data_IF_730171549328
#
_entry.id   IF_730171549328
#
_cell.length_a   1.000
_cell.length_b   1.000
_cell.length_c   1.000
_cell.angle_alpha   90.00
_cell.angle_beta   90.00
_cell.angle_gamma   90.00
#
_symmetry.space_group_name_H-M   'P 1'
#
loop_
_entity.id
_entity.type
_entity.pdbx_description
1 polymer ?
#
# COMPACT_ATOMS: atom_id res chain seq x y z
N UNK A 1 -18.84 -30.22 8.28
CA UNK A 1 -17.96 -30.93 7.37
C UNK A 1 -15.88 -30.04 7.59
N UNK A 2 -14.96 -30.91 8.03
CA UNK A 2 -14.21 -30.12 8.67
C UNK A 2 -12.99 -29.80 7.01
N UNK A 3 -12.75 -28.92 6.96
CA UNK A 3 -11.92 -27.87 5.93
C UNK A 3 -10.78 -28.72 5.93
N UNK A 4 -10.16 -28.86 4.88
CA UNK A 4 -9.11 -28.71 4.57
C UNK A 4 -8.00 -28.10 4.19
N UNK A 5 -7.38 -27.89 4.86
CA UNK A 5 -6.78 -26.23 4.84
C UNK A 5 -4.98 -26.70 4.59
N UNK A 6 -4.66 -28.04 3.91
CA UNK A 6 -3.42 -28.54 3.02
C UNK A 6 -2.49 -27.46 2.37
N UNK A 7 -3.54 -26.50 1.70
CA UNK A 7 -2.89 -25.64 -0.26
C UNK A 7 -2.42 -24.89 0.61
N UNK A 8 -2.70 -23.63 2.23
CA UNK A 8 -2.47 -22.95 2.54
C UNK A 8 -0.92 -22.71 2.87
N UNK A 9 -0.13 -23.89 3.30
CA UNK A 9 1.06 -24.05 3.57
C UNK A 9 1.97 -23.22 3.00
N UNK A 10 1.89 -23.16 1.64
CA UNK A 10 2.80 -22.56 0.69
C UNK A 10 2.75 -20.76 0.76
N UNK A 11 2.43 -20.56 1.84
CA UNK A 11 2.61 -18.88 2.22
C UNK A 11 2.60 -18.02 3.31
N UNK A 12 2.41 -19.00 4.26
CA UNK A 12 2.73 -19.41 5.69
C UNK A 12 3.89 -19.45 6.72
N UNK A 13 5.23 -19.21 6.86
CA UNK A 13 5.79 -19.82 7.89
C UNK A 13 4.95 -19.46 9.04
N UNK A 14 4.60 -20.58 10.07
CA UNK A 14 3.92 -20.37 11.44
C UNK A 14 4.68 -20.19 12.01
N UNK A 15 4.21 -18.87 12.45
CA UNK A 15 4.59 -18.55 14.04
C UNK A 15 4.00 -17.90 14.76
N UNK A 16 2.46 -18.78 15.15
CA UNK A 16 1.12 -18.73 15.88
C UNK A 16 1.88 -19.11 17.06
N UNK A 17 1.90 -17.95 17.89
CA UNK A 17 1.47 -17.63 19.34
C UNK A 17 0.25 -17.60 19.84
N UNK A 18 -0.41 -18.12 19.64
CA UNK A 18 -2.03 -18.16 20.48
C UNK A 18 -1.92 -17.70 21.73
N UNK A 19 -2.59 -16.21 21.73
CA UNK A 19 -3.05 -15.64 23.24
C UNK A 19 -4.62 -15.05 22.92
N UNK A 20 -5.26 -15.75 23.72
CA UNK A 20 -6.68 -15.38 23.12
C UNK A 20 -7.27 -13.20 23.55
N UNK A 21 -7.33 -12.58 22.83
CA UNK A 21 -8.39 -11.32 23.66
C UNK A 21 -9.47 -11.77 23.94
N UNK A 22 -9.82 -11.29 24.95
CA UNK A 22 -10.78 -10.98 26.01
C UNK A 22 -11.18 -11.28 27.39
N UNK A 23 -10.91 -10.03 28.38
CA UNK A 23 -12.06 -9.76 29.55
C UNK A 23 -11.74 -8.38 30.10
N UNK A 24 -12.53 -7.80 29.06
CA UNK A 24 -13.00 -6.20 29.95
C UNK A 24 -13.66 -6.15 31.23
N UNK A 25 -12.97 -5.79 32.38
CA UNK A 25 -13.72 -5.32 33.22
C UNK A 25 -13.43 -3.84 34.11
N UNK A 26 -13.89 -3.51 33.76
CA UNK A 26 -13.77 -1.83 34.39
C UNK A 26 -13.34 -1.50 35.83
N UNK A 27 -13.24 -0.27 36.09
CA UNK A 27 -13.03 0.02 36.99
C UNK A 27 -12.96 2.10 36.66
N UNK A 28 -14.11 2.44 36.58
CA UNK A 28 -13.52 3.97 37.00
C UNK A 28 -13.21 4.37 38.44
N UNK A 29 -12.16 5.24 38.18
CA UNK A 29 -11.92 6.29 39.35
C UNK A 29 -12.32 8.23 39.00
N UNK A 30 -12.83 8.17 39.80
CA UNK A 30 -12.96 10.00 39.62
C UNK A 30 -11.92 10.59 40.41
N UNK A 31 -11.59 11.76 40.25
CA UNK A 31 -11.07 12.93 41.43
C UNK A 31 -10.77 13.84 40.35
N UNK A 32 -11.04 14.91 41.01
CA UNK A 32 -11.57 16.60 40.85
C UNK A 32 -10.77 17.53 40.12
N UNK A 33 -11.63 18.76 39.37
CA UNK A 33 -10.93 19.89 38.85
C UNK A 33 -10.07 20.73 39.25
N UNK A 34 -9.22 21.01 38.74
CA UNK A 34 -7.64 21.93 39.28
C UNK A 34 -8.28 23.24 38.37
N UNK A 35 -7.96 24.57 38.32
CA UNK A 35 -8.50 25.82 37.49
C UNK A 35 -7.93 26.49 36.64
N UNK A 36 -8.39 26.77 35.45
CA UNK A 36 -7.83 28.03 34.53
C UNK A 36 -6.85 28.52 35.38
N UNK A 37 -5.52 28.51 34.99
CA UNK A 37 -4.45 29.94 35.67
C UNK A 37 -3.74 30.20 34.07
N UNK A 38 -3.47 31.56 33.48
CA UNK A 38 -2.42 32.14 33.24
C UNK A 38 -2.47 31.85 31.72
N UNK A 39 -2.52 32.56 30.73
CA UNK A 39 -2.21 33.04 29.30
C UNK A 39 -0.96 33.41 29.33
N UNK A 40 -0.27 32.20 28.40
CA UNK A 40 1.19 32.29 27.88
C UNK A 40 1.03 31.78 26.47
N UNK A 41 1.45 32.79 25.79
CA UNK A 41 1.87 32.62 24.22
C UNK A 41 2.86 31.59 23.55
N UNK A 42 3.07 29.99 23.95
CA UNK A 42 3.80 29.13 23.79
C UNK A 42 3.54 27.71 23.99
N UNK A 43 2.24 27.17 23.69
CA UNK A 43 1.65 25.83 23.88
C UNK A 43 2.03 25.18 22.71
N UNK A 44 3.03 24.37 22.45
CA UNK A 44 3.11 23.43 21.19
C UNK A 44 1.37 22.42 21.16
N UNK A 45 0.99 22.82 19.89
CA UNK A 45 0.01 21.79 19.48
C UNK A 45 0.05 20.20 19.49
N UNK A 46 -1.00 19.43 20.53
CA UNK A 46 -1.00 18.75 21.15
C UNK A 46 -0.36 17.17 19.90
N UNK A 47 0.98 16.76 20.62
CA UNK A 47 1.56 15.80 19.43
C UNK A 47 0.88 14.66 18.93
N UNK A 48 0.75 14.86 17.53
CA UNK A 48 0.14 13.38 17.15
C UNK A 48 1.09 12.52 16.83
N UNK A 49 0.40 10.86 17.44
CA UNK A 49 0.98 9.62 16.65
C UNK A 49 0.76 9.27 15.46
N UNK A 50 2.28 9.37 14.83
CA UNK A 50 2.51 8.86 13.38
C UNK A 50 3.04 7.51 13.52
N UNK A 51 3.33 6.79 14.64
CA UNK A 51 3.60 5.73 14.23
C UNK A 51 4.11 4.91 16.03
N UNK A 52 4.56 3.76 16.29
CA UNK A 52 5.11 3.21 17.76
C UNK A 52 6.66 4.20 17.97
N UNK A 53 6.54 4.73 18.73
CA UNK A 53 7.24 5.65 19.51
C UNK A 53 7.77 6.84 18.63
N UNK A 54 7.09 6.98 17.30
CA UNK A 54 7.45 8.64 17.06
C UNK A 54 6.11 9.61 16.85
N UNK A 55 6.22 10.78 17.32
CA UNK A 55 5.57 12.18 17.52
C UNK A 55 6.15 12.59 16.72
N UNK A 56 5.32 13.85 15.67
CA UNK A 56 5.89 14.87 15.04
C UNK A 56 4.70 15.92 15.27
N UNK A 57 5.43 16.97 16.13
CA UNK A 57 4.98 18.29 16.98
C UNK A 57 5.35 19.29 15.66
N UNK A 58 4.54 19.66 15.08
CA UNK A 58 4.47 21.15 14.08
C UNK A 58 3.72 22.00 15.01
N UNK A 59 5.07 22.95 15.44
CA UNK A 59 4.67 24.37 16.06
C UNK A 59 4.56 25.37 14.59
N UNK A 60 4.04 26.66 15.12
CA UNK A 60 3.51 27.49 13.73
C UNK A 60 5.09 28.08 13.29
N UNK A 61 6.40 27.18 13.73
CA UNK A 61 7.68 28.35 13.52
C UNK A 61 9.03 27.52 13.14
N UNK A 62 8.70 26.05 13.75
CA UNK A 62 9.44 24.90 13.73
C UNK A 62 8.55 23.35 13.67
N UNK A 63 9.37 22.72 12.65
CA UNK A 63 8.89 21.56 12.91
C UNK A 63 10.05 20.49 12.88
N UNK A 64 9.00 19.85 14.16
CA UNK A 64 10.32 18.87 14.25
C UNK A 64 9.83 17.52 14.45
N UNK A 65 10.66 16.25 14.77
CA UNK A 65 10.43 14.88 15.06
C UNK A 65 10.55 14.81 16.70
N UNK A 66 9.93 13.59 17.65
CA UNK A 66 10.43 13.36 18.58
C UNK A 66 9.91 12.24 18.23
N UNK A 67 11.37 11.16 19.13
CA UNK A 67 11.46 9.79 18.87
C UNK A 67 10.97 9.04 20.53
N UNK A 68 10.56 8.00 20.20
CA UNK A 68 10.23 7.24 21.81
C UNK A 68 11.43 7.38 22.84
N UNK A 69 12.21 8.00 22.78
CA UNK A 69 13.35 8.03 23.93
C UNK A 69 13.72 9.43 24.29
N UNK A 70 12.69 10.45 23.66
CA UNK A 70 12.44 11.48 24.32
C UNK A 70 13.49 12.32 23.43
N UNK A 71 14.75 12.04 22.51
CA UNK A 71 15.21 13.05 21.75
C UNK A 71 14.28 13.70 20.71
N UNK A 72 14.96 14.82 20.63
CA UNK A 72 13.91 15.80 19.15
C UNK A 72 15.10 16.10 18.06
N UNK A 73 14.74 16.14 16.81
CA UNK A 73 15.15 16.54 15.59
C UNK A 73 14.42 17.06 14.76
N UNK A 74 15.40 18.38 14.33
CA UNK A 74 14.62 18.90 13.34
C UNK A 74 14.12 18.12 11.90
N UNK A 75 12.93 18.29 11.25
CA UNK A 75 12.81 17.76 10.14
C UNK A 75 13.45 17.68 8.60
N UNK A 76 14.36 18.67 8.79
CA UNK A 76 15.46 18.59 7.72
C UNK A 76 16.26 18.18 8.27
N UNK A 77 16.74 18.01 9.39
CA UNK A 77 18.45 17.16 9.70
C UNK A 77 17.63 15.33 9.81
N UNK A 78 16.20 15.09 10.01
CA UNK A 78 15.58 13.55 9.75
C UNK A 78 16.00 13.51 8.46
N UNK A 79 15.31 14.70 7.22
CA UNK A 79 15.22 14.26 6.08
C UNK A 79 16.73 13.54 5.63
N UNK A 80 17.12 15.12 6.02
CA UNK A 80 19.15 14.77 5.13
C UNK A 80 19.46 13.21 5.74
N UNK A 81 19.64 13.06 6.91
CA UNK A 81 19.77 11.47 7.03
C UNK A 81 19.18 10.50 7.10
N UNK A 82 17.92 10.78 6.65
CA UNK A 82 17.12 9.53 5.77
C UNK A 82 17.86 9.29 4.70
N UNK A 83 17.81 10.39 3.96
CA UNK A 83 18.65 10.77 2.60
C UNK A 83 19.57 10.15 2.11
N UNK A 84 20.39 10.10 2.94
CA UNK A 84 21.66 9.64 3.12
C UNK A 84 21.48 8.02 3.14
N UNK A 85 20.62 7.61 4.15
CA UNK A 85 20.41 6.06 4.34
C UNK A 85 19.53 5.34 3.15
N UNK A 86 18.96 6.05 2.49
CA UNK A 86 18.07 5.76 1.29
C UNK A 86 18.68 5.75 0.08
N UNK A 87 20.20 6.67 0.10
CA UNK A 87 20.88 6.58 -1.19
C UNK A 87 21.67 5.40 -1.24
N UNK A 88 22.16 5.23 0.21
CA UNK A 88 23.27 4.06 0.21
C UNK A 88 22.60 2.45 -0.06
N UNK A 89 21.40 2.16 0.69
CA UNK A 89 20.80 1.14 0.29
C UNK A 89 20.35 0.78 -1.21
N UNK A 90 19.75 1.68 -1.70
CA UNK A 90 19.46 1.78 -3.19
C UNK A 90 20.62 1.82 -3.97
N UNK A 91 22.25 2.30 -3.47
CA UNK A 91 22.82 2.38 -4.66
C UNK A 91 22.82 3.88 -5.31
N UNK A 92 22.56 5.06 -5.04
CA UNK A 92 22.28 6.28 -5.83
C UNK A 92 21.38 5.98 -6.58
N UNK A 93 20.88 5.21 -6.95
CA UNK A 93 19.29 4.77 -7.96
C UNK A 93 18.25 4.82 -7.68
N UNK A 94 17.13 5.15 -8.16
CA UNK A 94 15.62 5.25 -8.01
C UNK A 94 15.28 3.83 -8.60
N UNK A 95 15.51 3.40 -9.50
CA UNK A 95 15.48 1.81 -10.46
C UNK A 95 15.70 0.56 -8.90
N UNK A 96 17.22 1.00 -8.77
CA UNK A 96 17.60 0.06 -7.57
C UNK A 96 16.57 -0.07 -6.44
N UNK A 97 15.86 1.14 -5.94
CA UNK A 97 15.03 0.84 -4.91
C UNK A 97 14.03 0.52 -5.74
N UNK A 98 13.52 0.75 -6.54
CA UNK A 98 11.81 0.38 -7.50
C UNK A 98 12.07 -1.23 -7.31
N UNK A 99 13.62 -1.62 -7.76
CA UNK A 99 13.47 -2.98 -7.89
C UNK A 99 13.92 -4.03 -6.40
N UNK A 100 14.29 -3.00 -5.20
CA UNK A 100 14.09 -3.85 -3.84
C UNK A 100 12.99 -3.70 -3.28
N UNK A 101 11.82 -2.82 -3.92
CA UNK A 101 10.42 -2.99 -3.42
C UNK A 101 9.47 -3.71 -3.81
N UNK A 102 9.72 -4.39 -5.39
CA UNK A 102 9.18 -5.26 -5.81
C UNK A 102 8.90 -6.57 -5.63
N UNK A 103 10.00 -6.78 -4.69
CA UNK A 103 10.47 -8.05 -4.10
C UNK A 103 10.08 -8.03 -2.96
N UNK A 104 9.12 -8.50 -2.38
CA UNK A 104 8.35 -9.24 -0.73
C UNK A 104 9.49 -8.81 -0.44
N UNK A 105 10.52 -9.84 -0.36
CA UNK A 105 11.47 -10.28 0.97
C UNK A 105 12.68 -8.97 1.35
N UNK A 106 13.41 -8.44 -0.06
CA UNK A 106 14.33 -7.17 -0.01
C UNK A 106 12.97 -6.11 0.60
N UNK A 107 12.08 -6.31 0.19
CA UNK A 107 10.97 -4.63 0.78
C UNK A 107 10.55 -4.83 2.71
N UNK A 108 10.61 -5.85 2.62
CA UNK A 108 10.47 -6.17 4.09
C UNK A 108 12.06 -5.66 4.77
N UNK A 109 13.08 -6.48 4.18
CA UNK A 109 14.62 -6.10 4.91
C UNK A 109 14.58 -4.85 4.59
N UNK A 110 14.35 -3.87 4.03
CA UNK A 110 14.56 -2.52 3.73
C UNK A 110 13.78 -1.79 4.78
N UNK A 111 12.19 -2.16 5.02
CA UNK A 111 11.85 -1.23 6.33
C UNK A 111 12.21 -2.15 7.56
N UNK A 112 12.83 -2.78 7.83
CA UNK A 112 13.50 -3.43 8.96
C UNK A 112 15.04 -2.63 9.18
N UNK A 113 15.56 -2.52 8.36
CA UNK A 113 16.82 -1.62 8.06
C UNK A 113 16.47 0.12 8.69
N UNK A 114 14.88 0.36 7.64
CA UNK A 114 14.87 1.67 7.63
C UNK A 114 14.33 1.91 9.77
N UNK A 115 13.91 1.15 9.88
CA UNK A 115 13.35 0.94 11.63
C UNK A 115 14.80 1.26 12.51
N UNK A 116 15.33 0.35 11.93
CA UNK A 116 16.99 0.16 12.58
C UNK A 116 17.49 1.25 12.71
N UNK A 117 17.30 2.79 11.75
CA UNK A 117 17.86 3.57 11.90
C UNK A 117 16.70 4.88 12.05
N UNK A 118 15.81 4.55 12.59
CA UNK A 118 14.86 4.81 13.53
C UNK A 118 14.09 6.33 11.93
N UNK A 119 14.23 5.39 10.69
CA UNK A 119 13.51 6.36 9.84
C UNK A 119 12.41 5.43 9.68
N UNK A 120 11.05 6.04 9.59
CA UNK A 120 9.46 5.76 9.89
C UNK A 120 9.19 6.88 8.32
N UNK A 121 8.74 6.02 7.44
CA UNK A 121 7.69 6.53 6.65
C UNK A 121 6.41 7.12 6.59
N UNK A 122 5.45 6.84 7.59
CA UNK A 122 4.68 7.29 8.16
C UNK A 122 5.09 8.71 8.60
N UNK A 123 5.92 9.24 9.41
CA UNK A 123 6.56 10.28 9.55
C UNK A 123 6.33 11.09 8.27
N UNK A 124 7.21 10.84 7.42
CA UNK A 124 7.23 11.49 6.12
C UNK A 124 5.94 11.64 5.19
N UNK A 125 5.07 10.87 5.65
CA UNK A 125 3.54 10.52 5.20
C UNK A 125 2.86 11.92 5.20
N UNK A 126 2.82 11.67 7.08
CA UNK A 126 2.14 12.74 7.42
C UNK A 126 2.31 13.73 7.49
N UNK A 127 4.33 14.44 7.90
CA UNK A 127 4.50 15.68 7.03
C UNK A 127 4.52 16.61 6.03
N UNK A 128 4.67 15.20 4.80
CA UNK A 128 4.62 16.13 3.46
C UNK A 128 3.29 16.15 3.09
N UNK A 129 2.34 15.71 3.80
CA UNK A 129 1.09 15.43 3.32
C UNK A 129 0.75 14.80 2.04
N UNK A 130 1.24 13.44 2.23
CA UNK A 130 0.99 12.01 0.78
C UNK A 130 0.28 11.00 1.53
N UNK A 131 -0.63 11.21 1.83
CA UNK A 131 -2.01 10.09 2.42
C UNK A 131 -2.06 9.01 1.38
N UNK A 132 -2.23 9.09 -0.05
CA UNK A 132 -2.69 8.30 -1.09
C UNK A 132 -1.12 8.14 -1.63
N UNK A 133 0.17 7.87 -1.16
CA UNK A 133 1.15 7.88 -2.28
C UNK A 133 1.90 6.36 -1.60
N UNK A 134 2.19 5.71 -2.34
CA UNK A 134 3.12 3.97 -2.11
C UNK A 134 4.07 4.63 -0.87
N UNK A 135 4.59 3.59 0.05
CA UNK A 135 6.14 4.20 0.44
C UNK A 135 7.42 4.42 -0.04
N UNK A 136 7.33 3.64 -0.97
CA UNK A 136 8.58 3.50 -2.18
C UNK A 136 8.70 4.60 -2.53
N UNK A 137 7.27 6.03 -2.70
CA UNK A 137 7.44 7.16 -3.46
C UNK A 137 7.60 8.10 -2.37
N UNK A 138 7.14 7.89 -1.13
CA UNK A 138 7.84 8.81 -0.15
C UNK A 138 9.37 8.62 0.10
N UNK A 139 9.74 6.96 0.07
CA UNK A 139 11.49 6.98 0.30
C UNK A 139 12.24 7.54 -1.18
N UNK A 140 11.16 7.44 -1.98
CA UNK A 140 11.70 8.08 -3.21
C UNK A 140 11.75 9.35 -3.22
N UNK A 141 10.61 10.35 -2.81
CA UNK A 141 11.17 11.80 -2.35
C UNK A 141 12.24 12.51 -1.85
N UNK A 142 12.39 11.29 -0.45
CA UNK A 142 13.45 12.26 0.29
C UNK A 142 14.57 11.45 0.04
N UNK A 143 14.90 10.33 -0.61
CA UNK A 143 15.96 9.74 -1.48
C UNK A 143 16.58 10.62 -2.40
N UNK A 144 15.43 10.91 -3.28
CA UNK A 144 15.60 11.82 -4.87
C UNK A 144 15.22 12.95 -5.28
N UNK A 145 15.15 13.62 -4.07
CA UNK A 145 14.34 14.65 -4.43
C UNK A 145 13.44 14.97 -5.53
N UNK A 146 12.67 13.80 -5.38
CA UNK A 146 11.30 13.93 -6.63
C UNK A 146 10.31 15.32 -6.38
N UNK A 147 10.42 15.37 -7.58
CA UNK A 147 9.68 16.86 -7.59
C UNK A 147 7.99 16.72 -7.32
N UNK A 148 7.70 15.87 -8.13
CA UNK A 148 6.02 15.63 -7.85
C UNK A 148 6.66 13.89 -7.41
N UNK A 149 5.40 13.36 -6.33
CA UNK A 149 4.77 12.23 -6.12
C UNK A 149 3.93 11.38 -6.16
N UNK A 150 4.09 10.82 -7.03
CA UNK A 150 3.17 9.81 -7.75
C UNK A 150 1.75 9.24 -6.75
N UNK A 151 0.87 9.20 -6.80
CA UNK A 151 -0.36 8.51 -5.71
C UNK A 151 -0.10 6.94 -6.60
N UNK A 152 -1.09 5.98 -5.62
CA UNK A 152 -0.95 4.95 -5.87
C UNK A 152 -1.81 5.17 -7.30
N UNK A 153 -2.98 5.53 -7.20
CA UNK A 153 -3.92 5.77 -8.27
C UNK A 153 -3.31 6.57 -9.67
N UNK A 154 -2.21 7.19 -9.61
CA UNK A 154 -1.07 7.29 -10.67
C UNK A 154 -0.39 6.43 -11.21
N UNK A 155 0.23 5.72 -10.36
CA UNK A 155 0.39 4.00 -10.76
C UNK A 155 -0.63 3.05 -11.70
N UNK A 156 -1.94 3.10 -11.21
CA UNK A 156 -2.88 2.41 -11.65
C UNK A 156 -3.22 3.10 -13.16
N UNK A 157 -3.00 4.03 -13.02
CA UNK A 157 -3.50 5.32 -14.12
C UNK A 157 -2.38 4.71 -15.64
N UNK A 158 -1.07 5.02 -14.70
CA UNK A 158 -0.08 4.71 -15.89
C UNK A 158 0.11 3.38 -16.62
N UNK A 159 -0.26 2.43 -15.24
CA UNK A 159 -0.41 1.15 -15.64
C UNK A 159 -1.32 1.04 -17.16
N UNK A 160 -2.63 1.41 -16.70
CA UNK A 160 -3.90 1.40 -17.59
C UNK A 160 -3.70 1.89 -18.63
N UNK A 161 -2.83 2.80 -19.21
CA UNK A 161 -2.54 4.43 -20.12
C UNK A 161 -1.28 3.40 -20.98
N UNK A 162 -0.27 2.90 -20.34
CA UNK A 162 1.21 2.65 -20.99
C UNK A 162 1.32 1.12 -21.21
N UNK A 163 1.29 0.55 -20.36
CA UNK A 163 1.31 -1.29 -20.49
C UNK A 163 0.35 -2.28 -21.19
N UNK A 164 -0.78 -1.52 -21.62
CA UNK A 164 -1.83 -1.77 -22.72
C UNK A 164 -1.38 -2.89 -23.73
N UNK A 165 -0.35 -2.82 -24.29
CA UNK A 165 0.55 -3.24 -24.87
C UNK A 165 0.99 -4.90 -24.48
N UNK A 166 1.38 -4.70 -23.59
CA UNK A 166 2.27 -5.69 -22.36
C UNK A 166 0.87 -6.77 -21.96
N UNK A 167 -0.63 -6.15 -21.60
CA UNK A 167 -1.48 -6.53 -21.00
C UNK A 167 -2.30 -7.62 -22.27
N UNK A 168 -2.35 -6.85 -23.09
CA UNK A 168 -2.80 -7.45 -24.38
C UNK A 168 -1.82 -8.82 -24.70
N UNK A 169 -0.72 -8.36 -24.87
CA UNK A 169 0.28 -9.72 -24.97
C UNK A 169 0.87 -10.97 -24.32
N UNK A 170 0.59 -10.68 -22.91
CA UNK A 170 0.57 -11.39 -21.92
C UNK A 170 -0.45 -12.23 -21.70
N UNK A 171 -2.12 -11.61 -21.54
CA UNK A 171 -3.24 -12.54 -20.97
C UNK A 171 -3.88 -12.25 -22.45
N UNK A 172 -3.36 -12.43 -23.54
CA UNK A 172 -4.22 -12.39 -25.26
C UNK A 172 -4.96 -12.06 -25.25
N UNK A 173 -5.26 -11.23 -24.75
CA UNK A 173 -7.01 -10.00 -24.91
C UNK A 173 -6.83 -8.77 -25.40
N UNK A 174 -7.64 -8.46 -25.81
CA UNK A 174 -8.02 -6.87 -26.33
C UNK A 174 -8.41 -5.74 -25.63
N UNK A 175 -7.87 -4.65 -24.88
CA UNK A 175 -8.99 -3.68 -24.33
C UNK A 175 -9.86 -3.09 -24.85
N UNK A 176 -11.00 -2.87 -24.28
CA UNK A 176 -12.02 -2.62 -24.83
C UNK A 176 -11.17 -0.85 -25.27
N UNK A 177 -10.89 -0.29 -26.19
CA UNK A 177 -10.65 1.08 -26.82
C UNK A 177 -11.87 1.96 -26.84
N UNK A 178 -12.28 2.23 -25.76
CA UNK A 178 -13.25 3.58 -25.56
C UNK A 178 -12.46 4.55 -26.52
N UNK A 179 -13.44 5.36 -27.46
CA UNK A 179 -12.80 6.82 -28.07
C UNK A 179 -13.48 7.50 -26.96
N UNK A 180 -12.58 7.91 -26.24
CA UNK A 180 -12.81 9.19 -25.05
C UNK A 180 -12.45 8.40 -24.06
N UNK A 181 -10.98 8.78 -23.27
CA UNK A 181 -10.61 8.95 -21.79
C UNK A 181 -11.39 8.12 -20.97
N UNK A 182 -10.53 7.40 -20.30
CA UNK A 182 -10.92 6.57 -19.45
C UNK A 182 -11.12 8.13 -17.99
N UNK A 183 -12.71 8.00 -18.11
CA UNK A 183 -13.64 8.57 -16.76
C UNK A 183 -13.69 7.88 -15.73
N UNK A 184 -12.71 8.27 -14.57
CA UNK A 184 -12.26 7.70 -13.27
C UNK A 184 -13.60 8.11 -12.80
N UNK A 185 -14.33 7.29 -12.11
CA UNK A 185 -15.42 7.51 -10.84
C UNK A 185 -16.87 7.46 -12.03
N UNK A 186 -17.69 6.47 -11.51
CA UNK A 186 -19.16 6.48 -11.50
C UNK A 186 -19.44 5.16 -11.00
N UNK A 187 -19.59 5.14 -9.73
CA UNK A 187 -20.54 3.95 -9.21
C UNK A 187 -21.78 3.92 -10.15
N UNK A 188 -22.07 2.68 -10.55
CA UNK A 188 -23.77 2.24 -10.90
C UNK A 188 -23.53 0.68 -11.41
N UNK A 189 -23.42 -0.04 -9.97
CA UNK A 189 -24.25 -1.40 -9.65
C UNK A 189 -25.44 -1.58 -10.30
N UNK A 190 -25.67 -1.29 -11.50
CA UNK A 190 -27.14 -2.36 -11.89
C UNK A 190 -27.18 -3.44 -11.95
N UNK A 191 -27.34 -4.44 -10.93
CA UNK A 191 -27.61 -5.86 -11.40
C UNK A 191 -29.05 -5.89 -12.35
N UNK A 192 -28.80 -5.84 -13.44
CA UNK A 192 -29.88 -6.37 -14.36
C UNK A 192 -29.14 -7.74 -15.34
N UNK A 193 -30.37 -8.61 -15.29
CA UNK A 193 -29.99 -9.89 -15.92
C UNK A 193 -29.35 -10.35 -17.46
N UNK A 194 -28.55 -11.01 -16.87
CA UNK A 194 -27.59 -11.71 -18.36
C UNK A 194 -28.39 -11.51 -19.57
N UNK A 195 -27.49 -10.78 -20.75
CA UNK A 195 -27.66 -11.11 -21.83
C UNK A 195 -26.76 -11.81 -22.26
N UNK A 196 -27.03 -12.96 -22.78
CA UNK A 196 -25.74 -13.90 -23.86
C UNK A 196 -25.42 -13.51 -24.79
N UNK A 197 -24.30 -12.84 -24.76
CA UNK A 197 -24.00 -12.11 -25.95
C UNK A 197 -22.79 -13.18 -26.57
N UNK A 198 -23.19 -13.55 -27.57
CA UNK A 198 -22.05 -13.96 -28.69
C UNK A 198 -20.38 -14.73 -28.36
N UNK A 199 -20.80 -15.92 -28.39
CA UNK A 199 -18.83 -16.29 -28.88
C UNK A 199 -17.86 -15.45 -29.94
N UNK A 200 -17.36 -15.39 -29.51
CA UNK A 200 -16.50 -14.88 -29.65
C UNK A 200 -15.11 -13.65 -28.66
N UNK A 201 -16.14 -13.55 -27.07
CA UNK A 201 -14.99 -12.91 -26.15
C UNK A 201 -14.11 -13.60 -25.87
N UNK A 202 -12.75 -13.08 -26.10
CA UNK A 202 -11.59 -13.35 -24.82
C UNK A 202 -12.01 -12.85 -23.91
N UNK A 203 -11.97 -14.01 -23.19
CA UNK A 203 -11.79 -14.64 -21.29
C UNK A 203 -11.63 -12.99 -20.85
N UNK A 204 -12.75 -11.84 -20.53
CA UNK A 204 -12.57 -10.69 -20.24
C UNK A 204 -12.23 -11.02 -18.73
N UNK A 205 -13.20 -12.13 -17.66
CA UNK A 205 -12.65 -12.22 -16.95
C UNK A 205 -11.51 -12.11 -16.07
N UNK A 206 -10.19 -12.04 -16.72
CA UNK A 206 -9.14 -12.27 -16.20
C UNK A 206 -8.75 -10.20 -16.32
N UNK A 207 -9.44 -9.65 -17.32
CA UNK A 207 -9.37 -7.96 -17.09
C UNK A 207 -10.32 -7.60 -15.93
N UNK A 208 -10.67 -8.37 -15.90
CA UNK A 208 -12.18 -7.45 -14.51
C UNK A 208 -10.94 -8.06 -13.38
N UNK A 209 -10.41 -9.22 -13.38
CA UNK A 209 -9.98 -9.79 -12.52
C UNK A 209 -8.27 -8.54 -11.74
N UNK A 210 -7.62 -8.29 -12.64
CA UNK A 210 -6.54 -7.25 -12.72
C UNK A 210 -7.45 -5.59 -12.17
N UNK A 211 -8.24 -5.53 -13.00
CA UNK A 211 -8.86 -4.15 -12.71
C UNK A 211 -9.49 -4.58 -11.33
N UNK A 212 -10.03 -5.31 -10.45
CA UNK A 212 -10.10 -5.00 -8.92
C UNK A 212 -8.86 -5.39 -8.12
N UNK A 213 -8.08 -6.12 -8.94
CA UNK A 213 -6.97 -5.81 -8.25
C UNK A 213 -6.05 -4.90 -8.28
N UNK A 214 -5.63 -4.39 -8.90
CA UNK A 214 -4.87 -2.86 -8.80
C UNK A 214 -6.28 -1.89 -8.41
N UNK A 215 -7.21 -1.63 -8.52
CA UNK A 215 -8.17 -0.88 -7.68
C UNK A 215 -8.50 -1.11 -6.10
N UNK A 216 -7.96 -2.27 -5.96
CA UNK A 216 -7.55 -2.60 -4.14
C UNK A 216 -6.41 -2.05 -3.82
N UNK A 217 -5.11 -2.40 -4.59
CA UNK A 217 -3.77 -1.99 -4.56
C UNK A 217 -3.82 -0.61 -4.44
N UNK A 218 -4.76 0.53 -4.72
CA UNK A 218 -4.75 1.88 -4.93
C UNK A 218 -5.42 2.40 -3.31
N UNK A 219 -5.88 1.39 -2.82
CA UNK A 219 -6.61 2.12 -1.41
C UNK A 219 -5.63 1.47 -0.40
N UNK A 220 -4.96 -0.07 -0.81
CA UNK A 220 -4.49 -0.72 0.85
C UNK A 220 -2.95 -1.03 0.35
N UNK A 221 -2.24 -0.78 -0.28
CA UNK A 221 -1.17 -1.01 -1.32
C UNK A 221 -0.83 -2.20 -1.79
N UNK A 222 0.42 -2.57 -2.03
CA UNK A 222 1.11 -4.03 -2.21
C UNK A 222 1.31 -4.83 -1.20
N UNK A 223 1.46 -4.71 -0.03
CA UNK A 223 1.16 -5.56 1.22
C UNK A 223 0.03 -6.85 1.03
N UNK A 224 -1.10 -6.00 0.70
CA UNK A 224 -2.71 -6.10 0.64
C UNK A 224 -2.57 -7.07 0.06
N UNK A 225 -2.66 -6.85 -1.69
CA UNK A 225 -2.84 -7.54 -2.45
C UNK A 225 -1.95 -8.54 -2.92
N UNK A 226 -0.59 -8.84 -2.21
CA UNK A 226 0.06 -9.99 -1.76
C UNK A 226 -0.77 -11.20 -1.13
N UNK A 227 -1.55 -10.85 -0.35
CA UNK A 227 -2.27 -11.38 0.81
C UNK A 227 -3.24 -12.32 0.66
N UNK A 228 -3.07 -13.94 1.09
CA UNK A 228 -4.63 -14.35 -0.15
C UNK A 228 -5.60 -14.34 0.94
N UNK A 229 -5.71 -13.12 2.45
CA UNK A 229 -7.00 -13.18 2.72
C UNK A 229 -7.50 -12.11 1.72
N UNK A 230 -7.05 -11.56 0.98
CA UNK A 230 -7.45 -10.42 0.27
C UNK A 230 -8.42 -10.69 -1.09
N UNK A 231 -8.20 -11.83 -1.51
CA UNK A 231 -9.15 -12.19 -2.23
C UNK A 231 -10.64 -13.13 -1.46
N UNK A 232 -10.35 -12.90 -0.21
CA UNK A 232 -11.50 -13.69 0.63
C UNK A 232 -12.18 -12.05 0.51
N UNK A 233 -11.89 -11.07 -0.01
CA UNK A 233 -12.53 -9.63 0.56
C UNK A 233 -14.06 -9.84 -0.55
N UNK A 234 -15.16 -8.93 -0.37
CA UNK A 234 -16.58 -8.98 -0.66
C UNK A 234 -16.26 -8.66 -2.30
N UNK A 235 -15.52 -7.91 -2.25
CA UNK A 235 -15.30 -7.22 -4.25
C UNK A 235 -14.50 -8.47 -5.03
N UNK A 236 -14.02 -9.20 -4.51
CA UNK A 236 -13.21 -10.31 -5.06
C UNK A 236 -13.99 -11.13 -5.21
N UNK A 237 -14.84 -11.67 -3.78
CA UNK A 237 -15.44 -13.21 -3.87
C UNK A 237 -17.07 -12.75 -4.62
N UNK A 238 -17.61 -11.56 -4.36
CA UNK A 238 -18.87 -11.46 -5.09
C UNK A 238 -18.48 -11.45 -6.74
N UNK A 239 -17.85 -11.39 -7.64
CA UNK A 239 -17.03 -11.04 -8.80
C UNK A 239 -16.58 -12.27 -9.52
N UNK A 240 -15.45 -13.37 -8.78
CA UNK A 240 -14.61 -14.09 -8.88
C UNK A 240 -14.88 -15.74 -7.61
N UNK A 241 -15.88 -15.20 -7.11
CA UNK A 241 -16.13 -16.71 -6.04
C UNK A 241 -14.98 -16.63 -4.94
N UNK A 242 -15.16 -17.85 -4.69
CA UNK A 242 -13.94 -18.03 -3.74
C UNK A 242 -12.83 -18.48 -4.05
N UNK A 243 -11.72 -18.41 -3.19
CA UNK A 243 -9.90 -18.14 -3.79
C UNK A 243 -9.94 -19.57 -4.36
N UNK A 244 -10.35 -21.03 -4.56
CA UNK A 244 -10.37 -22.39 -4.79
C UNK A 244 -11.29 -21.94 -6.02
N UNK A 245 -12.57 -21.79 -6.50
CA UNK A 245 -12.78 -21.34 -7.96
C UNK A 245 -11.82 -20.41 -8.72
N UNK A 246 -11.44 -18.81 -8.19
CA UNK A 246 -10.05 -18.10 -8.55
C UNK A 246 -9.70 -18.69 -8.97
N UNK A 247 -8.53 -19.44 -8.23
CA UNK A 247 -7.52 -19.94 -8.77
C UNK A 247 -7.11 -20.90 -10.02
N UNK A 248 -8.55 -22.01 -9.32
CA UNK A 248 -9.40 -22.92 -10.44
C UNK A 248 -9.22 -22.53 -11.63
N UNK A 249 -9.82 -21.41 -12.49
CA UNK A 249 -9.99 -20.47 -13.49
C UNK A 249 -9.24 -20.12 -13.60
N UNK A 250 -8.00 -19.38 -12.72
CA UNK A 250 -6.97 -18.40 -13.61
C UNK A 250 -6.23 -19.44 -14.14
N UNK A 251 -5.87 -20.70 -13.80
CA UNK A 251 -4.64 -22.25 -14.10
C UNK A 251 -3.99 -21.88 -12.83
N UNK A 252 -4.65 -21.75 -11.46
CA UNK A 252 -3.63 -22.06 -10.45
C UNK A 252 -2.71 -20.81 -9.98
N UNK A 253 -3.16 -21.25 -8.32
CA UNK A 253 -2.40 -19.99 -7.42
C UNK A 253 -0.64 -19.41 -7.55
N UNK A 254 0.05 -20.75 -8.61
CA UNK A 254 1.32 -20.15 -9.07
C UNK A 254 1.27 -20.03 -10.29
N UNK A 255 0.35 -19.58 -11.06
CA UNK A 255 -0.07 -19.25 -12.42
C UNK A 255 -0.42 -17.44 -12.16
N UNK A 256 -1.08 -17.20 -10.57
CA UNK A 256 -1.82 -15.85 -10.32
C UNK A 256 -0.46 -15.79 -9.78
N UNK A 257 0.58 -16.27 -8.74
CA UNK A 257 1.82 -15.28 -8.07
C UNK A 257 2.21 -14.70 -9.36
N UNK A 258 2.70 -15.93 -10.62
CA UNK A 258 3.87 -15.30 -11.53
C UNK A 258 3.26 -14.19 -12.33
N UNK A 259 2.11 -13.34 -12.34
CA UNK A 259 1.46 -12.79 -13.14
C UNK A 259 1.58 -11.72 -12.04
N UNK A 260 1.26 -11.64 -10.85
CA UNK A 260 1.28 -10.60 -10.16
C UNK A 260 2.71 -10.12 -9.78
N UNK A 261 3.83 -10.79 -9.96
CA UNK A 261 5.00 -10.73 -10.12
C UNK A 261 5.67 -9.68 -11.08
N UNK A 262 4.91 -10.44 -12.25
CA UNK A 262 5.31 -9.26 -13.23
C UNK A 262 4.69 -7.67 -13.50
N UNK A 263 2.74 -8.21 -13.06
CA UNK A 263 2.32 -7.19 -12.31
C UNK A 263 2.94 -6.01 -11.57
N UNK A 264 4.17 -6.51 -10.64
CA UNK A 264 4.69 -5.53 -9.76
C UNK A 264 5.90 -4.87 -10.73
N UNK A 265 6.28 -5.08 -11.84
CA UNK A 265 7.30 -4.85 -12.18
C UNK A 265 7.40 -3.73 -13.39
N UNK A 266 5.84 -3.78 -13.85
CA UNK A 266 4.94 -2.96 -14.82
C UNK A 266 4.52 -1.99 -13.82
N UNK A 267 4.22 -2.05 -12.76
CA UNK A 267 3.57 -0.78 -12.02
C UNK A 267 4.84 -0.07 -11.25
N UNK A 268 5.55 -0.79 -10.94
CA UNK A 268 6.83 -0.30 -10.04
C UNK A 268 8.13 0.33 -10.73
N UNK A 269 7.27 1.17 -11.86
CA UNK A 269 8.57 1.83 -13.02
C UNK A 269 8.73 3.51 -12.22
N UNK A 270 9.58 4.14 -12.82
CA UNK A 270 10.19 5.60 -12.62
C UNK A 270 8.56 6.68 -13.28
N UNK A 271 8.35 7.16 -12.24
CA UNK A 271 7.64 7.97 -12.73
C UNK A 271 7.79 9.04 -13.19
N UNK A 272 8.19 9.31 -14.86
CA UNK A 272 8.65 10.52 -15.55
C UNK A 272 7.99 11.83 -14.85
N UNK A 273 8.71 12.47 -14.60
CA UNK A 273 8.22 13.74 -14.81
C UNK A 273 8.19 14.85 -16.06
#
# INVERSE_FOLDING_TARGET
>A
TIFDYSGASALEDAEFDGHPANKQKGTLSKSKPSKKKGKGDDEPETPKPVAENVHVVMSTTNRSISFGDGQWMPFEEYAEKSKEFIQTVSSKDIGQLLSIWIDKKSRKELREELGDQDIYTSAFRHYLELPDTDDVDILAKIGFDLFQVPTRNDRVGRFWDEENPWYESQFGMTLPREPGGIQSGSGNFSMAAEEKGAYGAGDTWKIDFWRTALDHYSLFGIDDLEQARTYAAPQFVDQFGSFQSLTSRYGGAQLLKSDLEEVKEHLYVPMAN
#
